data_IF_430617844521
#
_entry.id   IF_430617844521
#
_cell.length_a   1.000
_cell.length_b   1.000
_cell.length_c   1.000
_cell.angle_alpha   90.00
_cell.angle_beta   90.00
_cell.angle_gamma   90.00
#
_symmetry.space_group_name_H-M   'P 1'
#
loop_
_entity.id
_entity.type
_entity.pdbx_description
1 polymer ?
#
# COMPACT_ATOMS: atom_id res chain seq x y z
N UNK A 1 5.08 49.14 13.57
CA UNK A 1 6.16 47.38 13.10
C UNK A 1 5.06 46.02 13.60
N UNK A 2 3.94 45.63 12.63
CA UNK A 2 3.45 44.53 12.37
C UNK A 2 4.34 43.06 12.08
N UNK A 3 4.64 42.72 13.01
CA UNK A 3 5.05 41.14 12.80
C UNK A 3 4.19 40.35 11.92
N UNK A 4 4.25 40.15 10.91
CA UNK A 4 3.55 38.86 9.72
C UNK A 4 3.96 37.83 10.43
N UNK A 5 3.01 37.09 11.06
CA UNK A 5 3.48 35.14 10.96
C UNK A 5 3.23 34.32 10.08
N UNK A 6 4.13 34.36 8.76
CA UNK A 6 4.20 33.47 8.26
C UNK A 6 3.56 32.18 8.49
N UNK A 7 2.24 32.08 7.87
CA UNK A 7 2.02 30.22 8.13
C UNK A 7 2.93 29.64 7.52
N UNK A 8 3.27 28.76 8.76
CA UNK A 8 4.11 27.43 8.64
C UNK A 8 4.00 26.09 7.37
N UNK A 9 4.34 26.32 6.44
CA UNK A 9 3.60 25.38 5.00
C UNK A 9 4.02 24.43 5.45
N UNK A 10 3.10 23.73 5.54
CA UNK A 10 3.46 22.33 5.94
C UNK A 10 3.41 21.59 4.73
N UNK A 11 4.66 21.06 4.26
CA UNK A 11 5.17 20.40 3.24
C UNK A 11 4.31 18.75 3.20
N UNK A 12 3.20 18.79 2.25
CA UNK A 12 2.54 17.64 2.21
C UNK A 12 3.56 16.54 1.38
N UNK A 13 3.71 15.63 1.89
CA UNK A 13 4.79 14.14 1.51
C UNK A 13 4.42 14.12 0.50
N UNK A 14 4.82 13.97 -0.79
CA UNK A 14 4.88 13.06 -2.28
C UNK A 14 6.00 12.02 -2.15
N UNK A 15 5.48 11.15 -3.21
CA UNK A 15 6.70 10.34 -3.48
C UNK A 15 6.34 9.23 -3.93
N UNK A 16 7.12 8.06 -4.49
CA UNK A 16 7.10 6.75 -4.79
C UNK A 16 6.47 6.05 -3.45
N UNK A 17 5.84 5.23 -2.89
CA UNK A 17 5.88 3.88 -2.05
C UNK A 17 6.70 3.00 -2.30
N UNK A 18 7.68 2.22 -0.86
CA UNK A 18 8.70 1.31 -1.09
C UNK A 18 7.97 -0.10 -1.21
N UNK A 19 8.41 -0.89 -2.48
CA UNK A 19 7.56 -2.40 -2.17
C UNK A 19 8.95 -3.01 -1.97
N UNK A 20 8.34 -4.42 -1.09
CA UNK A 20 9.56 -5.36 -0.93
C UNK A 20 9.08 -6.58 -0.66
N UNK A 21 9.52 -7.06 -1.46
CA UNK A 21 9.28 -9.34 -0.95
C UNK A 21 9.50 -9.58 -0.05
N UNK A 22 8.56 -10.16 1.39
CA UNK A 22 8.11 -10.38 2.47
C UNK A 22 8.91 -12.11 2.20
N UNK A 23 8.04 -12.94 0.80
CA UNK A 23 8.17 -13.80 1.22
C UNK A 23 8.11 -14.31 0.05
N UNK A 24 8.52 -15.51 -1.10
CA UNK A 24 8.35 -16.04 -2.32
C UNK A 24 8.60 -17.78 -2.00
N UNK A 25 7.27 -18.46 -2.18
CA UNK A 25 7.17 -19.91 -1.86
C UNK A 25 6.95 -20.78 -3.57
N UNK A 26 7.22 -20.09 -4.13
CA UNK A 26 6.83 -20.85 -5.90
C UNK A 26 6.09 -19.89 -6.32
N UNK A 27 4.52 -20.22 -5.76
CA UNK A 27 3.28 -20.21 -6.30
C UNK A 27 2.72 -18.88 -5.26
N UNK A 28 2.76 -18.41 -4.31
CA UNK A 28 2.67 -17.33 -3.67
C UNK A 28 3.50 -17.23 -3.34
N UNK A 29 3.19 -15.48 -3.21
CA UNK A 29 4.33 -14.35 -2.72
C UNK A 29 3.34 -12.97 -1.83
N UNK A 30 4.29 -12.77 -1.42
CA UNK A 30 4.06 -12.16 -0.10
C UNK A 30 4.77 -10.66 -0.08
N UNK A 31 4.24 -9.36 -0.37
CA UNK A 31 4.77 -8.36 -0.49
C UNK A 31 4.20 -7.36 0.17
N UNK A 32 4.92 -6.39 0.88
CA UNK A 32 5.00 -5.39 1.76
C UNK A 32 5.19 -3.81 1.19
N UNK A 33 4.15 -3.30 1.17
CA UNK A 33 4.58 -1.64 0.76
C UNK A 33 4.30 -0.81 1.68
N UNK A 34 4.96 -0.29 1.84
CA UNK A 34 5.55 1.05 3.14
C UNK A 34 5.49 2.13 2.45
N UNK A 35 4.33 2.79 3.38
CA UNK A 35 3.69 4.17 3.08
C UNK A 35 3.74 4.80 3.99
N UNK A 36 4.96 6.04 3.93
CA UNK A 36 4.91 6.80 5.61
C UNK A 36 3.45 7.61 5.41
N UNK A 37 3.69 7.52 7.32
CA UNK A 37 3.10 8.01 7.98
C UNK A 37 1.10 7.20 8.25
N UNK A 38 1.36 5.97 7.45
CA UNK A 38 0.04 5.66 7.39
C UNK A 38 -0.33 4.56 8.55
N UNK A 39 -1.37 4.41 8.87
CA UNK A 39 -1.87 3.99 10.49
C UNK A 39 -2.67 2.68 10.10
N UNK A 40 -2.25 1.81 10.85
CA UNK A 40 -3.45 0.94 11.07
C UNK A 40 -4.77 1.31 11.77
N UNK A 41 -6.29 0.66 11.29
CA UNK A 41 -7.54 1.30 11.51
C UNK A 41 -7.54 0.91 13.09
N UNK A 42 -7.83 0.92 14.07
CA UNK A 42 -7.67 0.46 15.22
C UNK A 42 -9.25 -0.73 15.21
N UNK A 43 -8.97 -1.92 15.95
CA UNK A 43 -10.09 -2.58 15.96
C UNK A 43 -10.78 -2.31 17.25
N UNK A 44 -11.69 -1.06 17.00
CA UNK A 44 -12.50 -0.93 18.21
C UNK A 44 -13.76 -2.51 17.59
N UNK A 45 -13.86 -3.45 18.04
CA UNK A 45 -14.53 -4.38 18.33
C UNK A 45 -15.78 -4.57 16.92
N UNK A 46 -15.58 -4.90 15.87
CA UNK A 46 -16.19 -5.41 14.98
C UNK A 46 -16.05 -6.77 15.11
N UNK A 47 -16.05 -8.13 15.76
CA UNK A 47 -16.45 -9.24 15.58
C UNK A 47 -18.06 -9.48 15.09
N UNK A 48 -17.51 -9.63 13.52
CA UNK A 48 -18.70 -9.94 12.47
C UNK A 48 -18.25 -10.83 11.55
N UNK A 49 -17.62 -11.78 11.78
CA UNK A 49 -17.26 -12.53 10.64
C UNK A 49 -18.83 -13.01 9.64
N UNK A 50 -18.52 -12.25 8.90
CA UNK A 50 -19.71 -12.33 7.80
C UNK A 50 -18.72 -12.35 6.49
N UNK A 51 -18.56 -13.24 5.43
CA UNK A 51 -17.58 -13.29 4.68
C UNK A 51 -17.44 -12.10 3.66
N UNK A 52 -15.88 -11.91 3.80
CA UNK A 52 -15.30 -11.16 3.68
C UNK A 52 -15.31 -11.07 2.04
N UNK A 53 -16.13 -10.57 0.94
CA UNK A 53 -16.36 -10.11 -0.04
C UNK A 53 -14.89 -9.40 -0.12
N UNK A 54 -14.11 -10.00 -1.00
CA UNK A 54 -12.91 -9.04 -1.54
C UNK A 54 -13.07 -7.75 -1.18
N UNK A 55 -12.17 -7.39 -0.23
CA UNK A 55 -12.00 -5.80 -0.11
C UNK A 55 -12.16 -4.83 -1.77
N UNK A 56 -12.82 -4.91 -2.29
CA UNK A 56 -12.91 -3.68 -3.42
C UNK A 56 -12.45 -2.15 -3.42
N UNK A 57 -11.96 -2.58 -2.03
CA UNK A 57 -11.15 -0.82 -1.85
C UNK A 57 -10.79 -0.93 -0.57
N UNK A 58 -9.46 -1.38 -0.52
CA UNK A 58 -8.75 -1.20 0.33
C UNK A 58 -8.45 -0.16 1.14
N UNK A 59 -8.87 1.21 0.82
CA UNK A 59 -8.88 2.11 1.84
C UNK A 59 -10.00 1.80 2.77
N UNK A 60 -10.83 0.70 3.02
CA UNK A 60 -11.59 0.87 4.70
C UNK A 60 -10.62 -0.26 5.18
N UNK A 61 -9.30 -0.29 5.00
CA UNK A 61 -8.68 -0.99 5.83
C UNK A 61 -7.40 0.11 6.63
N UNK A 62 -7.31 0.84 6.29
CA UNK A 62 -6.67 2.48 6.60
C UNK A 62 -7.17 3.16 7.59
N UNK A 63 -6.45 3.49 8.60
CA UNK A 63 -7.03 4.32 9.76
C UNK A 63 -7.05 5.45 9.38
N UNK A 64 -6.21 5.92 8.54
CA UNK A 64 -5.99 7.26 8.66
C UNK A 64 -5.57 7.78 6.73
N UNK A 65 -5.82 6.55 5.55
CA UNK A 65 -5.48 6.94 4.47
C UNK A 65 -6.70 6.03 3.37
N UNK A 66 -6.81 7.11 2.22
CA UNK A 66 -7.58 6.73 1.57
C UNK A 66 -7.17 6.18 0.06
N UNK A 67 -7.13 5.16 -0.38
CA UNK A 67 -6.81 4.99 -1.63
C UNK A 67 -7.61 5.94 -2.67
N UNK A 68 -7.20 6.96 -3.85
CA UNK A 68 -7.87 7.47 -4.61
C UNK A 68 -8.14 6.91 -5.86
N UNK A 69 -6.47 6.11 -6.38
CA UNK A 69 -6.69 5.26 -7.73
C UNK A 69 -6.14 3.79 -6.69
N UNK A 70 -6.66 2.31 -7.95
CA UNK A 70 -6.34 1.24 -7.35
C UNK A 70 -6.44 0.58 -8.85
N UNK A 71 -5.40 -0.18 -9.21
CA UNK A 71 -5.26 -0.78 -10.47
C UNK A 71 -4.98 -2.31 -10.17
N UNK A 72 -5.41 -3.31 -10.08
CA UNK A 72 -4.20 -4.47 -9.77
C UNK A 72 -4.89 -5.52 -11.28
N UNK A 73 -3.92 -5.99 -12.52
CA UNK A 73 -3.81 -6.95 -13.16
C UNK A 73 -2.82 -7.78 -13.20
N UNK A 74 -3.24 -8.71 -14.25
CA UNK A 74 -2.33 -9.97 -13.75
C UNK A 74 -0.68 -9.29 -14.45
N UNK A 75 -0.53 -8.56 -14.70
CA UNK A 75 0.91 -7.96 -14.78
C UNK A 75 1.43 -6.88 -14.00
N UNK A 76 0.13 -5.97 -13.37
CA UNK A 76 0.89 -4.83 -13.05
C UNK A 76 0.18 -4.15 -11.79
N UNK A 77 0.53 -3.31 -11.16
CA UNK A 77 0.16 -2.86 -9.59
C UNK A 77 0.15 -1.31 -9.97
N UNK A 78 -1.01 -0.47 -9.63
CA UNK A 78 -0.91 0.98 -9.71
C UNK A 78 -1.84 1.34 -8.58
N UNK A 79 -1.65 2.02 -7.67
CA UNK A 79 -2.30 2.67 -7.00
C UNK A 79 -1.42 4.27 -6.08
N UNK A 80 -2.69 4.96 -6.10
CA UNK A 80 -2.66 6.54 -4.96
C UNK A 80 -3.26 6.25 -4.05
N UNK A 81 -3.10 6.38 -3.29
CA UNK A 81 -2.88 6.94 -1.63
C UNK A 81 -2.55 8.36 -1.07
N UNK A 82 -3.65 8.67 -0.50
CA UNK A 82 -3.51 9.97 0.19
C UNK A 82 -3.82 9.47 2.07
N UNK A 83 -2.73 10.15 2.57
CA UNK A 83 -2.58 9.84 4.07
C UNK A 83 -3.18 11.14 4.95
N UNK A 84 -3.34 10.68 5.66
CA UNK A 84 -3.97 12.00 6.38
C UNK A 84 -4.05 12.02 8.05
N UNK A 85 -3.67 13.21 8.41
CA UNK A 85 -3.77 13.54 10.05
C UNK A 85 -4.78 12.69 11.25
N UNK A 86 -5.67 13.07 10.72
CA UNK A 86 -7.06 11.99 11.63
C UNK A 86 -8.55 11.90 10.53
N UNK A 87 -9.04 11.01 10.26
CA UNK A 87 -9.94 10.20 9.61
C UNK A 87 -11.34 10.04 10.64
N UNK A 88 -11.08 11.07 11.46
CA UNK A 88 -12.32 11.16 12.18
C UNK A 88 -13.76 11.65 11.44
N UNK A 89 -14.83 11.31 11.87
CA UNK A 89 -15.98 11.45 11.01
C UNK A 89 -16.52 12.70 11.45
N UNK A 90 -16.45 13.64 13.38
CA UNK A 90 -16.73 14.25 13.62
C UNK A 90 -16.00 15.84 13.05
N UNK A 91 -14.79 15.81 12.83
CA UNK A 91 -13.68 16.79 12.04
C UNK A 91 -13.40 16.63 10.51
N UNK A 92 -14.48 16.46 9.38
CA UNK A 92 -14.14 16.36 8.18
C UNK A 92 -13.90 17.87 7.78
N UNK A 93 -14.82 19.09 8.50
CA UNK A 93 -13.51 20.03 7.98
C UNK A 93 -12.02 20.03 8.48
N UNK A 94 -11.63 19.14 8.54
CA UNK A 94 -9.69 19.51 9.33
C UNK A 94 -9.30 18.49 8.71
N UNK A 95 -9.45 17.71 7.72
CA UNK A 95 -8.58 16.44 7.03
C UNK A 95 -7.31 16.80 6.67
N UNK A 96 -6.45 17.19 7.18
CA UNK A 96 -5.19 17.68 6.61
C UNK A 96 -4.44 16.54 6.29
N UNK A 97 -4.33 16.50 5.01
CA UNK A 97 -3.05 15.57 4.12
C UNK A 97 -2.14 15.87 4.37
N UNK A 98 -1.31 14.88 5.04
CA UNK A 98 -0.10 14.20 5.37
C UNK A 98 1.16 14.16 4.26
N UNK A 99 0.28 13.25 3.13
CA UNK A 99 1.30 13.24 1.84
C UNK A 99 0.05 12.06 1.04
N UNK A 100 0.75 12.11 -0.30
CA UNK A 100 0.28 11.57 -1.34
C UNK A 100 1.08 10.90 -2.04
N UNK A 101 1.40 9.57 -1.90
CA UNK A 101 2.18 8.13 -2.18
C UNK A 101 1.71 7.44 -3.40
N UNK A 102 2.47 7.24 -4.31
CA UNK A 102 1.91 6.55 -5.68
C UNK A 102 2.78 5.19 -5.38
N UNK A 103 2.25 3.49 -5.56
CA UNK A 103 3.09 2.85 -5.93
C UNK A 103 2.59 2.14 -7.58
N UNK A 104 3.81 2.23 -8.25
CA UNK A 104 3.54 1.88 -9.67
C UNK A 104 4.59 0.54 -10.12
N UNK A 105 3.99 -0.51 -10.69
CA UNK A 105 4.77 -1.48 -10.72
C UNK A 105 4.54 -1.87 -12.31
N UNK A 106 5.02 -1.45 -13.25
CA UNK A 106 4.52 -1.86 -14.92
C UNK A 106 3.93 -3.00 -15.14
N UNK A 107 5.48 -4.05 -14.54
CA UNK A 107 5.32 -5.28 -15.06
C UNK A 107 6.32 -6.19 -13.65
N UNK A 108 5.49 -6.86 -13.29
CA UNK A 108 5.52 -8.00 -12.11
C UNK A 108 6.61 -9.36 -12.71
N UNK A 109 7.46 -9.78 -12.22
CA UNK A 109 8.17 -10.80 -12.66
C UNK A 109 8.03 -11.66 -13.21
N UNK A 110 6.80 -12.32 -12.76
CA UNK A 110 5.87 -13.16 -13.32
C UNK A 110 4.22 -12.88 -13.52
N UNK A 111 3.30 -13.83 -14.28
CA UNK A 111 1.77 -13.26 -14.33
C UNK A 111 1.37 -13.76 -13.05
N UNK A 112 0.18 -12.76 -12.35
CA UNK A 112 -0.66 -13.33 -11.07
C UNK A 112 -1.60 -13.25 -11.68
N UNK A 113 -2.58 -13.66 -10.47
CA UNK A 113 -4.21 -14.19 -10.75
C UNK A 113 -4.75 -12.78 -9.89
N UNK A 114 -5.20 -11.82 -10.71
CA UNK A 114 -5.48 -10.83 -9.75
C UNK A 114 -6.78 -11.03 -8.57
N UNK A 115 -7.87 -11.70 -9.74
CA UNK A 115 -8.85 -12.43 -8.55
C UNK A 115 -8.64 -13.38 -7.32
N UNK A 116 -7.25 -13.53 -7.09
CA UNK A 116 -7.16 -14.22 -5.91
C UNK A 116 -5.74 -13.27 -5.24
N UNK A 117 -5.63 -12.03 -5.10
CA UNK A 117 -5.09 -10.92 -4.51
C UNK A 117 -5.68 -10.84 -3.21
N UNK A 118 -4.87 -11.03 -1.90
CA UNK A 118 -5.28 -10.58 -1.10
C UNK A 118 -4.69 -8.98 -0.16
N UNK A 119 -5.47 -8.53 0.11
CA UNK A 119 -4.72 -7.04 1.23
C UNK A 119 -5.04 -6.92 1.97
N UNK A 120 -3.59 -7.05 3.19
CA UNK A 120 -4.02 -6.30 4.21
C UNK A 120 -3.42 -5.19 4.93
N UNK A 121 -3.51 -4.38 6.11
CA UNK A 121 -3.02 -3.88 7.15
C UNK A 121 -1.96 -4.47 7.97
N UNK A 122 -0.66 -4.22 7.86
CA UNK A 122 -0.09 -4.84 9.17
C UNK A 122 0.54 -3.81 9.98
N UNK A 123 0.51 -4.04 11.26
CA UNK A 123 1.53 -3.21 12.24
C UNK A 123 2.43 -4.06 12.52
N UNK A 124 3.37 -3.12 12.77
CA UNK A 124 4.89 -3.60 13.05
C UNK A 124 4.52 -3.40 14.98
N UNK A 125 5.50 -3.82 16.11
CA UNK A 125 5.59 -3.62 17.28
C UNK A 125 5.70 -1.99 17.16
N UNK A 126 6.50 -1.32 16.51
CA UNK A 126 6.85 0.04 16.08
C UNK A 126 5.59 1.10 15.86
N UNK A 127 4.71 0.30 15.77
CA UNK A 127 3.52 1.03 15.85
C UNK A 127 3.36 1.54 13.89
N UNK A 128 4.52 1.11 13.37
CA UNK A 128 3.93 1.80 11.68
C UNK A 128 3.84 0.40 11.26
N UNK A 129 2.62 1.30 10.24
CA UNK A 129 1.99 0.73 9.44
C UNK A 129 2.54 0.31 7.91
N UNK A 130 2.23 -0.73 7.54
CA UNK A 130 2.38 -1.25 6.18
C UNK A 130 1.15 -2.04 5.25
N UNK A 131 1.24 -1.74 3.76
CA UNK A 131 -0.17 -2.54 3.39
C UNK A 131 0.25 -4.35 3.20
N UNK A 132 0.13 -5.20 3.36
CA UNK A 132 0.36 -6.56 2.83
C UNK A 132 -0.28 -7.08 1.80
N UNK A 133 -0.09 -7.35 0.90
CA UNK A 133 -0.03 -8.33 -0.67
C UNK A 133 0.03 -9.36 -0.71
N UNK A 134 -0.74 -10.34 -0.69
CA UNK A 134 -0.64 -11.53 -1.07
C UNK A 134 -0.80 -11.84 -2.57
N UNK A 135 -0.25 -12.27 -3.34
CA UNK A 135 -0.30 -12.64 -4.80
C UNK A 135 0.22 -13.79 -5.30
N UNK A 136 -0.92 -14.70 -6.38
CA UNK A 136 -0.38 -15.79 -6.56
C UNK A 136 -0.30 -15.77 -7.96
N UNK A 137 1.04 -16.54 -7.96
CA UNK A 137 1.44 -16.73 -9.81
C UNK A 137 1.19 -17.72 -10.64
N UNK A 138 0.66 -16.88 -11.57
CA UNK A 138 0.29 -18.31 -12.55
C UNK A 138 0.83 -19.00 -14.18
N UNK A 139 1.72 -17.75 -13.80
CA UNK A 139 3.14 -18.36 -14.88
C UNK A 139 4.16 -18.21 -14.68
N UNK A 140 5.38 -18.91 -15.20
CA UNK A 140 6.42 -18.47 -14.49
C UNK A 140 7.10 -18.91 -12.92
N UNK A 141 6.35 -20.36 -12.11
CA UNK A 141 6.46 -19.69 -10.90
C UNK A 141 7.44 -20.44 -10.22
N UNK A 142 8.88 -20.69 -11.25
CA UNK A 142 9.97 -21.06 -10.82
C UNK A 142 10.76 -19.46 -10.87
N UNK A 143 10.40 -18.34 -11.04
CA UNK A 143 10.92 -17.13 -10.82
C UNK A 143 11.13 -16.60 -9.20
N UNK A 144 11.81 -16.51 -8.76
CA UNK A 144 12.01 -16.36 -7.20
C UNK A 144 11.83 -14.74 -7.11
N UNK A 145 11.06 -13.78 -7.01
CA UNK A 145 10.52 -12.43 -7.15
C UNK A 145 11.79 -11.96 -5.73
N UNK A 146 12.07 -12.62 -5.03
CA UNK A 146 12.95 -12.30 -3.53
C UNK A 146 14.28 -11.80 -4.22
N UNK A 147 14.68 -13.30 -5.36
CA UNK A 147 16.28 -13.14 -5.02
C UNK A 147 16.12 -12.31 -6.23
N UNK A 148 15.07 -12.24 -7.30
CA UNK A 148 14.81 -11.04 -8.63
C UNK A 148 14.73 -9.70 -7.60
N UNK A 149 14.21 -9.06 -6.68
CA UNK A 149 14.20 -7.91 -6.24
C UNK A 149 15.82 -7.68 -5.32
N UNK A 150 16.55 -8.97 -4.88
CA UNK A 150 17.57 -8.69 -4.45
C UNK A 150 19.28 -8.09 -5.19
N UNK A 151 18.88 -8.62 -6.74
CA UNK A 151 19.56 -8.61 -7.31
C UNK A 151 19.10 -6.87 -8.16
N UNK A 152 18.00 -6.60 -8.50
CA UNK A 152 18.24 -5.76 -9.27
C UNK A 152 17.64 -4.18 -8.17
N UNK A 153 17.48 -4.11 -7.28
CA UNK A 153 16.83 -3.62 -6.02
C UNK A 153 15.16 -3.14 -6.17
N UNK A 154 14.60 -3.93 -7.28
CA UNK A 154 13.30 -3.24 -7.54
C UNK A 154 12.40 -5.21 -8.12
N UNK A 155 11.14 -5.16 -7.62
CA UNK A 155 10.07 -6.50 -8.73
C UNK A 155 9.44 -5.96 -9.84
N UNK A 156 10.06 -4.34 -10.29
CA UNK A 156 9.15 -3.77 -11.76
C UNK A 156 10.38 -4.41 -12.65
N UNK A 157 10.03 -5.07 -13.93
CA UNK A 157 10.86 -6.00 -14.45
C UNK A 157 11.54 -4.78 -15.88
N UNK A 158 10.01 -3.25 -15.92
CA UNK A 158 10.31 -2.67 -16.51
C UNK A 158 11.29 -2.05 -16.24
N UNK A 159 11.58 -1.49 -14.91
CA UNK A 159 12.61 -0.89 -14.20
C UNK A 159 13.95 -1.28 -14.02
N UNK A 160 14.32 -2.61 -14.77
CA UNK A 160 15.48 -3.36 -15.03
C UNK A 160 16.09 -3.41 -16.70
N UNK A 161 16.94 -2.41 -16.65
CA UNK A 161 17.61 -2.53 -18.08
C UNK A 161 17.58 -3.75 -18.84
#
# INVERSE_FOLDING_TARGET
MATDKDPTEVSIGKGPAIVSVVKDNGNRVELVVKIPQLKKRGQILRKIIGTIKKPSNPSKLCGNAQFVEYTLDGTSLHFIVNVFKSRSKKNQNNESLLGSYTCDIKQFPSRISPESAEFEVLQASSGNAYIGLTLIKVGNISTDWKEFQDRNGTIDVSAVC
#
